data_IF_433209896592
#
_entry.id   IF_433209896592
#
_cell.length_a   1.000
_cell.length_b   1.000
_cell.length_c   1.000
_cell.angle_alpha   90.00
_cell.angle_beta   90.00
_cell.angle_gamma   90.00
#
_symmetry.space_group_name_H-M   'P 1'
#
loop_
_entity.id
_entity.type
_entity.pdbx_description
1 polymer ?
#
# COMPACT_ATOMS: atom_id res chain seq x y z
N UNK A 1 -15.22 5.78 -7.71
CA UNK A 1 -14.45 4.80 -7.11
C UNK A 1 -12.92 5.09 -6.06
N UNK A 2 -12.35 4.32 -5.95
CA UNK A 2 -10.98 4.33 -4.66
C UNK A 2 -10.31 3.64 -4.89
N UNK A 3 -9.29 4.49 -4.84
CA UNK A 3 -7.26 3.49 -5.26
C UNK A 3 -6.59 3.13 -3.46
N UNK A 4 -5.58 3.10 -3.86
CA UNK A 4 -4.63 3.02 -3.04
C UNK A 4 -2.95 3.64 -3.47
N UNK A 5 -2.27 4.44 -2.75
CA UNK A 5 -0.66 4.63 -2.90
C UNK A 5 -0.20 4.17 -1.67
N UNK A 6 0.59 3.56 -2.35
CA UNK A 6 1.43 2.74 -0.85
C UNK A 6 2.95 3.44 -1.31
N UNK A 7 3.55 4.06 -0.41
CA UNK A 7 5.02 4.61 -0.29
C UNK A 7 5.94 4.12 0.53
N UNK A 8 7.12 4.35 0.45
CA UNK A 8 8.43 3.93 1.60
C UNK A 8 8.97 5.29 1.73
N UNK A 9 9.37 5.82 3.02
CA UNK A 9 10.15 6.62 3.01
C UNK A 9 10.09 7.82 1.88
N UNK A 10 9.16 8.31 1.40
CA UNK A 10 8.93 9.04 0.36
C UNK A 10 8.80 8.85 -1.33
N UNK A 11 9.28 7.39 -1.15
CA UNK A 11 9.43 6.65 -2.35
C UNK A 11 7.77 5.98 -2.83
N UNK A 12 7.10 6.01 -3.87
CA UNK A 12 6.00 5.02 -4.05
C UNK A 12 6.47 3.89 -4.18
N UNK A 13 5.71 2.85 -3.79
CA UNK A 13 6.26 1.38 -4.19
C UNK A 13 5.11 0.85 -5.15
N UNK A 14 3.85 1.27 -4.97
CA UNK A 14 3.10 0.82 -5.91
C UNK A 14 1.69 1.85 -5.72
N UNK A 15 0.70 1.93 -6.77
CA UNK A 15 -0.38 2.92 -7.21
C UNK A 15 -1.54 1.28 -7.66
N UNK A 16 -2.46 0.95 -6.80
CA UNK A 16 -3.02 0.26 -7.37
C UNK A 16 -3.98 0.35 -8.57
N UNK A 17 -4.04 1.59 -9.29
CA UNK A 17 -4.58 1.86 -10.37
C UNK A 17 -3.88 1.15 -11.63
N UNK A 18 -2.46 0.96 -11.28
CA UNK A 18 -1.74 -0.14 -12.74
C UNK A 18 -2.38 -1.26 -12.59
N UNK A 19 -3.18 -1.89 -11.59
CA UNK A 19 -3.27 -3.33 -11.91
C UNK A 19 -4.71 -3.26 -11.93
N UNK A 20 -5.62 -4.10 -12.79
CA UNK A 20 -7.11 -4.36 -13.41
C UNK A 20 -7.77 -4.69 -12.63
N UNK A 21 -7.44 -4.78 -11.39
CA UNK A 21 -7.95 -4.91 -10.28
C UNK A 21 -7.92 -4.15 -9.00
N UNK A 22 -7.53 -3.05 -9.34
CA UNK A 22 -6.78 -1.82 -8.47
C UNK A 22 -8.02 -0.32 -8.23
N UNK A 23 -8.95 -1.19 -8.61
CA UNK A 23 -10.09 0.13 -8.33
C UNK A 23 -11.09 -0.53 -7.34
N UNK A 24 -11.62 -0.11 -5.87
CA UNK A 24 -12.40 -0.79 -5.32
C UNK A 24 -13.64 0.34 -4.95
N UNK A 25 -14.78 -0.47 -4.58
CA UNK A 25 -15.77 0.46 -4.55
C UNK A 25 -16.73 1.71 -3.33
N UNK A 26 -15.56 0.97 -2.39
CA UNK A 26 -15.61 1.56 -0.98
C UNK A 26 -13.98 2.14 -0.78
N UNK A 27 -13.95 2.90 0.21
CA UNK A 27 -12.75 3.64 1.22
C UNK A 27 -12.23 2.17 1.86
N UNK A 28 -13.32 2.12 2.42
CA UNK A 28 -12.85 0.58 3.14
C UNK A 28 -12.16 -0.40 2.28
N UNK A 29 -12.70 -1.14 1.37
CA UNK A 29 -12.06 -1.61 0.63
C UNK A 29 -10.60 -1.36 0.65
N UNK A 30 -10.40 -0.31 -0.11
CA UNK A 30 -9.42 0.40 -0.77
C UNK A 30 -8.04 0.36 0.66
N UNK A 31 -8.79 0.68 1.48
CA UNK A 31 -7.35 0.89 3.01
C UNK A 31 -7.59 -1.02 3.78
N UNK A 32 -8.33 -1.66 3.20
CA UNK A 32 -8.10 -3.15 3.51
C UNK A 32 -6.47 -3.73 2.71
N UNK A 33 -6.99 -3.30 1.17
CA UNK A 33 -5.97 -3.81 -0.23
C UNK A 33 -4.81 -3.12 0.51
N UNK A 34 -4.75 -2.03 0.59
CA UNK A 34 -3.70 -1.31 0.94
C UNK A 34 -2.67 -1.99 1.95
N UNK A 35 -3.63 -1.97 3.14
CA UNK A 35 -2.77 -2.88 4.45
C UNK A 35 -2.64 -4.11 4.14
N UNK A 36 -2.73 -5.13 2.98
CA UNK A 36 -2.49 -5.72 2.62
C UNK A 36 -1.39 -6.11 2.04
N UNK A 37 -1.32 -5.33 0.62
CA UNK A 37 -0.22 -4.54 0.14
C UNK A 37 1.34 -4.34 0.84
N UNK A 38 1.04 -3.91 2.18
CA UNK A 38 1.95 -3.13 2.62
C UNK A 38 2.08 -4.62 3.43
N UNK A 39 1.59 -5.53 4.24
CA UNK A 39 2.19 -6.52 4.98
C UNK A 39 3.03 -7.65 3.94
N UNK A 40 2.65 -7.79 2.33
CA UNK A 40 3.39 -8.14 1.59
C UNK A 40 4.79 -7.81 1.62
N UNK A 41 4.86 -6.19 1.46
CA UNK A 41 6.03 -5.57 1.09
C UNK A 41 7.11 -6.18 2.56
N UNK A 42 6.38 -6.13 4.12
CA UNK A 42 6.96 -6.09 4.64
C UNK A 42 7.26 -7.95 4.98
N UNK A 43 6.96 -8.56 4.37
CA UNK A 43 7.23 -9.76 4.81
C UNK A 43 8.57 -9.77 3.30
N UNK A 44 8.57 -9.69 2.17
CA UNK A 44 9.15 -9.31 1.09
C UNK A 44 10.68 -8.91 1.77
N UNK A 45 10.82 -8.38 2.53
CA UNK A 45 11.84 -6.95 2.63
C UNK A 45 12.48 -7.59 4.01
N UNK A 46 11.89 -8.38 5.03
CA UNK A 46 11.77 -8.80 6.15
C UNK A 46 12.38 -8.05 6.87
N UNK A 47 11.04 -7.09 7.50
CA UNK A 47 11.49 -6.12 8.38
C UNK A 47 12.08 -6.08 9.75
N UNK A 48 11.22 -7.26 10.29
CA UNK A 48 11.74 -7.69 11.53
C UNK A 48 13.51 -8.06 11.97
N UNK A 49 13.72 -8.35 10.78
CA UNK A 49 15.17 -8.28 10.68
C UNK A 49 16.37 -7.02 10.01
N UNK A 50 15.41 -6.62 9.37
CA UNK A 50 16.27 -5.64 8.62
C UNK A 50 16.03 -3.81 9.06
N UNK A 51 17.09 -3.72 8.45
CA UNK A 51 16.99 -1.75 8.77
C UNK A 51 15.60 -0.90 8.63
N UNK A 52 15.20 -1.23 7.82
CA UNK A 52 13.90 -1.16 7.15
C UNK A 52 12.48 -0.34 8.61
N UNK A 53 12.02 0.10 8.65
CA UNK A 53 11.32 0.02 9.76
C UNK A 53 9.54 0.19 8.94
N UNK A 54 8.72 -0.01 9.33
CA UNK A 54 7.33 -0.11 9.33
C UNK A 54 6.60 1.10 9.28
N UNK A 55 6.79 1.85 10.40
CA UNK A 55 6.43 3.36 10.35
C UNK A 55 6.50 4.70 8.68
N UNK A 56 7.30 3.97 8.39
CA UNK A 56 7.98 4.64 7.32
C UNK A 56 7.12 4.59 6.27
N UNK A 57 6.04 3.09 6.36
CA UNK A 57 5.01 3.35 5.15
C UNK A 57 4.35 4.13 5.04
N UNK A 58 3.51 5.04 3.70
CA UNK A 58 2.31 5.37 3.96
C UNK A 58 1.31 5.29 2.65
N UNK A 59 -0.24 4.84 3.58
CA UNK A 59 -0.88 4.72 2.60
C UNK A 59 -1.77 5.77 2.50
N UNK A 60 -1.75 5.79 0.86
CA UNK A 60 -2.72 7.07 0.79
C UNK A 60 -4.23 6.47 0.04
N UNK A 61 -5.14 6.85 0.49
CA UNK A 61 -6.80 6.79 -0.43
C UNK A 61 -6.88 7.32 -1.08
N UNK A 62 -7.42 7.24 -2.43
CA UNK A 62 -7.87 8.33 -3.48
C UNK A 62 -8.97 8.38 -4.22
N UNK A 63 -9.90 9.02 -4.07
CA UNK A 63 -11.16 8.84 -5.14
C UNK A 63 -10.60 9.37 -6.53
N UNK A 64 -11.16 8.32 -7.37
CA UNK A 64 -11.17 8.59 -8.90
C UNK A 64 -12.50 8.23 -9.19
#
# INVERSE_FOLDING_TARGET
MYKYILSYDGGQLRDSSDFEWGLFDSYSEAEEEANNAKEEYMNDWDIEGSEYNHDDFCIEIVEV
#
